data_IF_415175523280
#
_entry.id   IF_415175523280
#
_cell.length_a   1.000
_cell.length_b   1.000
_cell.length_c   1.000
_cell.angle_alpha   90.00
_cell.angle_beta   90.00
_cell.angle_gamma   90.00
#
_symmetry.space_group_name_H-M   'P 1'
#
loop_
_entity.id
_entity.type
_entity.pdbx_description
1 polymer ?
#
# COMPACT_ATOMS: atom_id res chain seq x y z
N UNK A 1 -12.88 22.59 6.13
CA UNK A 1 -11.52 21.59 5.87
C UNK A 1 -11.88 20.09 5.49
N UNK A 2 -11.09 19.75 4.44
CA UNK A 2 -11.66 18.29 4.10
C UNK A 2 -10.39 17.57 4.64
N UNK A 3 -10.74 16.74 5.15
CA UNK A 3 -9.62 15.92 6.18
C UNK A 3 -9.84 14.01 6.44
N UNK A 4 -8.87 13.24 5.86
CA UNK A 4 -8.75 11.55 5.73
C UNK A 4 -8.22 11.62 7.10
N UNK A 5 -9.05 10.19 7.71
CA UNK A 5 -8.52 10.19 9.13
C UNK A 5 -8.19 8.41 9.32
N UNK A 6 -7.30 7.93 9.33
CA UNK A 6 -6.85 6.40 9.04
C UNK A 6 -7.25 6.12 10.13
N UNK A 7 -7.71 5.00 10.75
CA UNK A 7 -8.85 4.39 11.99
C UNK A 7 -8.01 3.02 11.83
N UNK A 8 -7.32 3.35 12.93
CA UNK A 8 -6.86 1.50 13.80
C UNK A 8 -5.73 0.46 12.27
N UNK A 9 -5.43 1.77 11.81
CA UNK A 9 -4.42 1.32 10.14
C UNK A 9 -5.32 0.46 9.16
N UNK A 10 -6.71 0.08 9.71
CA UNK A 10 -7.92 -0.75 8.67
C UNK A 10 -9.02 0.07 7.74
N UNK A 11 -9.11 1.06 8.31
CA UNK A 11 -10.11 1.99 8.32
C UNK A 11 -9.84 3.20 7.46
N UNK A 12 -10.44 3.66 6.36
CA UNK A 12 -10.18 5.31 6.18
C UNK A 12 -11.41 6.00 6.17
N UNK A 13 -11.60 7.00 7.25
CA UNK A 13 -12.71 7.36 7.37
C UNK A 13 -12.31 9.13 6.98
N UNK A 14 -13.25 9.14 5.88
CA UNK A 14 -13.63 10.99 4.71
C UNK A 14 -14.21 11.62 5.56
N UNK A 15 -13.77 12.66 6.05
CA UNK A 15 -14.71 13.94 6.08
C UNK A 15 -14.49 15.27 5.09
N UNK A 16 -15.88 15.89 4.66
CA UNK A 16 -15.73 17.10 3.73
C UNK A 16 -16.83 17.89 3.84
N UNK A 17 -16.52 19.17 3.28
CA UNK A 17 -17.57 20.33 3.56
C UNK A 17 -18.17 20.59 2.34
N UNK A 18 -18.99 20.86 2.08
CA UNK A 18 -20.22 21.45 0.79
C UNK A 18 -20.42 22.79 0.64
N UNK A 19 -19.78 23.38 0.02
CA UNK A 19 -19.19 25.27 -0.39
C UNK A 19 -20.62 25.68 -0.81
N UNK A 20 -21.23 26.56 -0.08
CA UNK A 20 -22.39 27.32 -0.30
C UNK A 20 -23.81 26.83 -0.58
N UNK A 21 -24.41 26.69 -1.36
CA UNK A 21 -26.04 26.30 -0.85
C UNK A 21 -25.71 24.85 -1.94
N UNK A 22 -24.79 24.21 -2.20
CA UNK A 22 -24.69 22.88 -3.20
C UNK A 22 -25.48 21.85 -2.11
N UNK A 23 -25.21 21.95 -0.82
CA UNK A 23 -26.07 20.39 -0.04
C UNK A 23 -27.54 20.70 0.03
N UNK A 24 -28.31 21.95 -0.34
CA UNK A 24 -29.33 21.76 -1.38
C UNK A 24 -29.74 21.47 -2.75
N UNK A 25 -28.82 21.49 -3.31
CA UNK A 25 -28.83 21.27 -4.76
C UNK A 25 -28.86 19.84 -4.84
N UNK A 26 -28.01 18.97 -4.29
CA UNK A 26 -27.51 17.44 -4.15
C UNK A 26 -28.66 16.42 -4.09
N UNK A 27 -28.81 15.69 -5.04
CA UNK A 27 -29.42 14.37 -5.52
C UNK A 27 -28.73 13.67 -4.19
N UNK A 28 -27.55 13.35 -4.89
CA UNK A 28 -26.89 11.76 -4.24
C UNK A 28 -25.16 12.54 -3.74
N UNK A 29 -24.31 11.62 -3.42
CA UNK A 29 -22.89 11.72 -3.44
C UNK A 29 -22.46 10.63 -3.97
N UNK A 30 -21.63 10.17 -4.93
CA UNK A 30 -21.28 9.06 -5.07
C UNK A 30 -19.58 9.01 -4.65
N UNK A 31 -18.92 8.28 -3.55
CA UNK A 31 -17.34 8.05 -3.14
C UNK A 31 -17.33 7.44 -3.92
N UNK A 32 -16.29 7.59 -5.02
CA UNK A 32 -15.38 6.86 -5.82
C UNK A 32 -14.17 6.65 -5.37
N UNK A 33 -13.23 5.43 -5.78
CA UNK A 33 -11.59 4.94 -5.68
C UNK A 33 -11.07 4.76 -6.40
N UNK A 34 -10.21 5.01 -6.56
CA UNK A 34 -8.43 4.50 -7.50
C UNK A 34 -7.36 4.09 -6.80
N UNK A 35 -6.65 3.80 -7.26
CA UNK A 35 -5.51 2.63 -6.75
C UNK A 35 -4.10 4.00 -7.62
N UNK A 36 -4.36 4.90 -8.13
CA UNK A 36 -3.62 5.48 -8.99
C UNK A 36 -4.29 7.16 -8.87
N UNK A 37 -3.97 8.26 -8.78
CA UNK A 37 -3.70 9.61 -8.97
C UNK A 37 -4.66 10.19 -9.83
N UNK A 38 -4.59 9.12 -11.19
CA UNK A 38 -5.17 9.69 -12.69
C UNK A 38 -6.52 8.84 -13.16
N UNK A 39 -6.90 8.04 -11.89
CA UNK A 39 -7.86 6.71 -11.76
C UNK A 39 -7.44 5.49 -12.63
N UNK A 40 -8.10 4.85 -13.22
CA UNK A 40 -9.81 4.77 -13.45
C UNK A 40 -10.38 4.68 -11.47
N UNK A 41 -11.42 5.85 -11.85
CA UNK A 41 -12.24 5.79 -10.28
C UNK A 41 -13.40 4.95 -10.13
N UNK A 42 -13.47 3.99 -9.25
CA UNK A 42 -14.65 3.23 -9.51
C UNK A 42 -15.46 3.85 -8.28
N UNK A 43 -16.88 3.82 -8.21
CA UNK A 43 -17.56 3.67 -6.98
C UNK A 43 -17.14 2.73 -5.88
N UNK A 44 -17.53 3.17 -4.81
CA UNK A 44 -17.26 2.39 -3.45
C UNK A 44 -18.27 2.28 -2.64
N UNK A 45 -19.24 3.50 -2.67
CA UNK A 45 -20.79 3.67 -2.07
C UNK A 45 -21.08 4.95 -2.64
N UNK A 46 -22.64 5.07 -2.20
CA UNK A 46 -23.70 5.86 -2.60
C UNK A 46 -24.49 6.59 -1.43
N UNK A 47 -24.16 7.42 -1.07
CA UNK A 47 -24.76 8.47 0.02
C UNK A 47 -25.78 9.47 -0.32
N UNK A 48 -27.08 9.62 0.17
CA UNK A 48 -28.33 10.10 -0.28
C UNK A 48 -28.10 11.95 0.32
N UNK A 49 -28.41 12.47 -0.63
CA UNK A 49 -27.94 14.25 0.03
C UNK A 49 -27.17 14.61 0.65
N UNK A 50 -26.65 15.20 1.70
CA UNK A 50 -25.63 16.06 1.80
C UNK A 50 -24.76 15.40 3.09
N UNK A 51 -24.37 14.25 2.73
CA UNK A 51 -24.28 13.66 3.99
C UNK A 51 -22.64 14.29 3.67
N UNK A 52 -21.93 14.44 4.46
CA UNK A 52 -20.18 15.27 5.20
C UNK A 52 -19.37 14.28 5.67
N UNK A 53 -19.44 12.78 5.70
CA UNK A 53 -18.87 12.00 6.34
C UNK A 53 -19.02 10.68 5.29
N UNK A 54 -17.78 9.71 5.49
CA UNK A 54 -18.16 8.48 4.80
C UNK A 54 -17.09 7.69 5.49
N UNK A 55 -17.16 6.47 5.86
CA UNK A 55 -15.56 5.37 6.73
C UNK A 55 -15.88 4.05 5.53
N UNK A 56 -14.66 4.14 4.73
CA UNK A 56 -14.22 2.96 3.97
C UNK A 56 -13.66 2.07 5.05
N UNK A 57 -14.34 0.80 4.95
CA UNK A 57 -14.08 -0.38 6.06
C UNK A 57 -13.54 -1.74 5.25
N UNK A 58 -13.01 -1.25 4.16
CA UNK A 58 -12.29 -2.08 3.37
C UNK A 58 -11.19 -1.14 2.79
N UNK A 59 -10.46 -0.51 2.64
CA UNK A 59 -9.43 0.56 1.88
C UNK A 59 -8.52 -0.64 1.26
N UNK A 60 -7.81 -0.13 0.46
CA UNK A 60 -6.62 -0.75 0.14
C UNK A 60 -5.62 -0.43 0.48
N UNK A 61 -4.52 -0.59 0.64
CA UNK A 61 -2.55 0.00 1.16
C UNK A 61 -2.65 1.60 0.68
N UNK A 62 -2.87 1.83 -0.62
CA UNK A 62 -2.88 2.88 -1.49
C UNK A 62 -4.15 3.49 -2.01
N UNK A 63 -4.80 4.62 -1.74
CA UNK A 63 -6.01 5.23 -2.25
C UNK A 63 -6.31 6.28 -2.51
N UNK A 64 -6.52 7.09 -3.78
CA UNK A 64 -7.30 7.75 -4.40
C UNK A 64 -8.56 7.69 -4.30
N UNK A 65 -9.09 8.67 -3.00
CA UNK A 65 -10.42 9.50 -3.05
C UNK A 65 -10.92 10.06 -3.19
N UNK A 66 -12.27 9.95 -4.34
CA UNK A 66 -12.58 11.24 -4.65
C UNK A 66 -14.06 11.22 -4.84
N UNK A 67 -14.80 12.60 -4.49
CA UNK A 67 -16.46 12.64 -4.73
C UNK A 67 -17.00 13.00 -5.46
N UNK A 68 -17.97 12.00 -6.55
CA UNK A 68 -18.40 12.76 -7.29
C UNK A 68 -20.28 12.67 -6.61
N UNK A 69 -20.58 14.44 -6.82
CA UNK A 69 -21.78 14.77 -6.50
C UNK A 69 -22.85 15.13 -7.84
N UNK A 70 -24.04 14.26 -7.49
CA UNK A 70 -25.06 14.40 -8.63
C UNK A 70 -26.34 15.09 -7.97
N UNK A 71 -26.38 16.65 -9.00
CA UNK A 71 -27.03 17.38 -8.26
C UNK A 71 -29.02 17.17 -8.72
N UNK A 72 -29.79 18.24 -8.51
CA UNK A 72 -31.46 17.74 -8.79
C UNK A 72 -31.58 17.71 -10.06
N UNK A 73 -30.47 18.26 -10.82
CA UNK A 73 -30.46 18.67 -12.44
C UNK A 73 -29.72 17.58 -12.88
N UNK A 74 -29.55 16.81 -12.03
CA UNK A 74 -28.46 15.36 -13.00
C UNK A 74 -27.17 15.87 -13.38
N UNK A 75 -26.74 17.14 -12.87
CA UNK A 75 -25.19 17.55 -13.10
C UNK A 75 -24.01 16.88 -12.28
N UNK A 76 -23.19 16.09 -12.92
CA UNK A 76 -22.28 15.78 -12.29
C UNK A 76 -21.04 16.82 -11.61
N UNK A 77 -20.55 17.08 -10.49
CA UNK A 77 -19.76 17.65 -10.14
C UNK A 77 -18.67 16.87 -9.38
N UNK A 78 -16.72 17.04 -9.35
CA UNK A 78 -16.50 16.41 -8.66
C UNK A 78 -15.65 17.12 -7.99
N UNK A 79 -14.68 16.37 -6.63
CA UNK A 79 -13.80 17.25 -5.74
C UNK A 79 -12.41 16.93 -6.72
N UNK A 80 -11.27 17.51 -5.75
CA UNK A 80 -10.05 17.02 -6.10
C UNK A 80 -9.51 15.91 -5.90
N UNK A 81 -8.90 14.59 -6.22
CA UNK A 81 -8.54 13.44 -5.52
C UNK A 81 -7.56 13.87 -4.15
N UNK A 82 -8.33 13.25 -3.43
CA UNK A 82 -7.13 12.85 -2.38
C UNK A 82 -6.66 11.49 -2.02
N UNK A 83 -5.20 11.60 -1.46
CA UNK A 83 -4.40 10.59 -1.37
C UNK A 83 -4.46 10.21 0.08
N UNK A 84 -4.48 8.58 0.60
CA UNK A 84 -5.05 8.47 1.66
C UNK A 84 -4.00 6.83 1.85
N UNK A 85 -3.27 6.40 2.80
CA UNK A 85 -2.75 5.00 2.75
C UNK A 85 -2.65 4.83 4.26
N UNK A 86 -2.54 3.50 4.25
CA UNK A 86 -2.42 2.48 5.35
C UNK A 86 -1.06 2.70 5.67
N UNK A 87 -0.30 2.27 6.97
CA UNK A 87 0.65 2.33 7.21
C UNK A 87 0.95 0.66 7.03
N UNK A 88 1.78 0.47 6.24
CA UNK A 88 2.80 -0.87 6.06
C UNK A 88 3.23 -1.27 7.51
N UNK A 89 2.90 -2.04 8.49
CA UNK A 89 3.56 -2.74 9.71
C UNK A 89 4.28 -4.23 9.45
N UNK A 90 3.96 -4.57 8.68
CA UNK A 90 4.63 -5.90 7.94
C UNK A 90 5.92 -5.45 7.79
N UNK A 91 7.25 -5.37 8.53
CA UNK A 91 8.40 -5.96 7.67
C UNK A 91 8.52 -6.63 6.58
N UNK A 92 9.59 -6.54 5.67
CA UNK A 92 9.81 -7.36 5.03
C UNK A 92 10.31 -8.82 5.69
N UNK A 93 9.71 -10.23 5.25
CA UNK A 93 9.71 -11.75 6.05
C UNK A 93 11.66 -11.75 5.80
N UNK A 94 12.67 -11.62 6.66
CA UNK A 94 13.96 -12.34 6.14
C UNK A 94 13.85 -13.93 5.87
N UNK A 95 14.61 -13.97 5.04
CA UNK A 95 14.58 -14.79 4.20
C UNK A 95 16.14 -16.24 5.03
N UNK A 96 15.39 -16.38 6.33
CA UNK A 96 16.18 -17.73 6.80
C UNK A 96 16.57 -19.24 6.15
N UNK A 97 16.98 -19.22 5.10
CA UNK A 97 16.96 -20.41 4.34
C UNK A 97 18.85 -20.16 4.41
N UNK A 98 19.79 -20.54 5.66
CA UNK A 98 20.95 -20.67 5.72
C UNK A 98 21.25 -22.41 5.94
N UNK A 99 21.44 -22.80 4.59
CA UNK A 99 22.20 -24.21 4.52
C UNK A 99 23.29 -24.05 5.09
N UNK A 100 23.79 -24.60 5.89
CA UNK A 100 24.74 -25.10 6.41
C UNK A 100 25.40 -26.39 6.35
N UNK A 101 26.05 -26.81 4.67
CA UNK A 101 26.59 -27.91 5.09
C UNK A 101 28.05 -27.98 5.50
N UNK A 102 27.97 -28.64 6.49
CA UNK A 102 29.19 -28.98 7.08
C UNK A 102 29.62 -30.59 6.73
N UNK A 103 31.05 -29.73 5.64
CA UNK A 103 31.99 -31.55 5.64
C UNK A 103 32.69 -31.17 6.70
N UNK A 104 33.70 -32.12 6.83
CA UNK A 104 34.91 -32.00 7.77
C UNK A 104 36.30 -30.62 7.86
N UNK A 105 35.89 -29.82 6.37
CA UNK A 105 36.64 -28.72 6.37
C UNK A 105 36.50 -27.60 5.53
N UNK A 106 35.32 -27.60 5.47
CA UNK A 106 34.74 -26.24 4.47
C UNK A 106 33.59 -26.24 4.65
N UNK A 107 33.06 -25.42 4.95
CA UNK A 107 31.87 -24.24 5.55
C UNK A 107 31.90 -23.81 4.29
N UNK A 108 30.33 -23.67 3.82
CA UNK A 108 29.73 -23.16 2.60
C UNK A 108 29.07 -22.28 3.09
N UNK A 109 28.75 -21.14 2.99
CA UNK A 109 27.68 -19.92 3.19
C UNK A 109 26.72 -19.76 1.84
N UNK A 110 25.99 -19.51 1.50
CA UNK A 110 25.16 -19.21 0.29
C UNK A 110 23.93 -18.75 0.78
N UNK A 111 23.68 -17.64 -0.23
CA UNK A 111 22.71 -17.21 -0.13
C UNK A 111 22.17 -16.65 -1.86
N UNK A 112 20.54 -17.18 -1.82
CA UNK A 112 20.11 -16.82 -3.29
C UNK A 112 18.38 -17.56 -3.15
N UNK A 113 17.60 -16.33 -3.95
CA UNK A 113 16.52 -16.34 -4.27
C UNK A 113 16.61 -17.32 -5.66
N UNK A 114 15.60 -17.88 -6.55
CA UNK A 114 15.63 -18.82 -7.63
C UNK A 114 15.87 -17.86 -9.15
N UNK A 115 15.82 -16.56 -8.72
CA UNK A 115 15.77 -15.34 -10.00
C UNK A 115 16.57 -14.22 -9.61
N UNK A 116 17.79 -14.80 -8.89
CA UNK A 116 18.99 -13.56 -8.71
C UNK A 116 20.20 -14.57 -8.62
N UNK A 117 21.66 -13.75 -8.89
CA UNK A 117 22.64 -14.76 -8.93
C UNK A 117 23.49 -14.95 -7.53
N UNK A 118 23.65 -16.50 -7.32
CA UNK A 118 24.34 -17.06 -5.84
C UNK A 118 25.01 -16.32 -5.56
N UNK A 119 25.54 -16.02 -4.68
CA UNK A 119 26.65 -15.33 -4.04
C UNK A 119 26.91 -16.15 -2.69
N UNK A 120 28.11 -16.93 -2.84
CA UNK A 120 28.46 -18.39 -2.42
C UNK A 120 29.85 -17.44 -1.86
N UNK A 121 29.82 -17.67 -0.63
CA UNK A 121 31.04 -17.66 -0.10
C UNK A 121 31.50 -18.82 0.66
N UNK A 122 32.70 -19.49 0.49
CA UNK A 122 33.57 -20.62 0.77
C UNK A 122 34.63 -20.07 1.85
N UNK A 123 34.20 -20.58 3.18
CA UNK A 123 35.16 -20.84 4.07
C UNK A 123 36.13 -22.36 4.45
N UNK A 124 37.41 -22.77 3.90
CA UNK A 124 38.14 -23.64 3.71
C UNK A 124 39.16 -23.10 5.34
N UNK A 125 39.35 -24.58 6.49
CA UNK A 125 40.08 -24.57 7.20
C UNK A 125 40.74 -25.74 6.88
N UNK A 126 42.45 -24.92 7.14
CA UNK A 126 43.24 -25.93 6.42
C UNK A 126 44.28 -25.57 8.10
N UNK A 127 44.27 -26.02 9.81
CA UNK A 127 45.12 -25.93 10.04
C UNK A 127 44.79 -24.36 11.07
N UNK A 128 45.61 -23.49 11.60
CA UNK A 128 45.17 -22.45 12.53
C UNK A 128 45.09 -21.29 11.37
N UNK A 129 44.67 -20.94 10.25
CA UNK A 129 44.70 -20.18 9.38
C UNK A 129 43.62 -19.89 8.93
N UNK A 130 42.57 -19.14 8.78
CA UNK A 130 41.53 -19.03 7.96
C UNK A 130 41.60 -18.20 6.59
N UNK A 131 41.35 -18.72 5.26
CA UNK A 131 41.13 -17.95 4.14
C UNK A 131 40.13 -17.80 3.84
N UNK A 132 39.73 -16.44 3.77
CA UNK A 132 38.20 -16.48 2.81
C UNK A 132 38.54 -15.86 1.40
N UNK A 133 37.94 -17.01 0.67
CA UNK A 133 37.87 -16.59 -0.74
C UNK A 133 36.01 -16.39 -1.30
N UNK A 134 36.02 -15.49 -2.22
CA UNK A 134 35.30 -14.90 -2.38
C UNK A 134 34.78 -15.72 -4.01
N UNK A 135 33.71 -16.56 -4.04
CA UNK A 135 33.43 -17.58 -5.50
C UNK A 135 32.41 -16.51 -6.35
N UNK A 136 33.45 -15.95 -7.36
CA UNK A 136 32.18 -15.28 -8.10
C UNK A 136 32.57 -15.88 -9.41
N UNK A 137 31.47 -16.35 -10.04
CA UNK A 137 31.10 -17.06 -11.22
C UNK A 137 29.65 -16.12 -11.99
#
# INVERSE_FOLDING_TARGET
>A
MDTIIVVDNKKITLQWTLPGKLSQQLSQLIITRADNSRGPFTPVSTLKGSAITFTDEKPLTANYYRIKGITKSGKAIYSFPYFAQLIDSTPPQYLSDWRVRLTPWVLYLCNGLPIQKKTCVVIVYSGPTVTRKNLWK
#
